data_IF_806172726904
#
_entry.id   IF_806172726904
#
_cell.length_a   1.000
_cell.length_b   1.000
_cell.length_c   1.000
_cell.angle_alpha   90.00
_cell.angle_beta   90.00
_cell.angle_gamma   90.00
#
_symmetry.space_group_name_H-M   'P 1'
#
loop_
_entity.id
_entity.type
_entity.pdbx_description
1 polymer ?
#
# COMPACT_ATOMS: atom_id res chain seq x y z
N UNK A 1 1.95 6.65 -10.39
CA UNK A 1 0.80 6.76 -9.69
C UNK A 1 0.46 5.47 -8.69
N UNK A 2 1.30 4.57 -8.93
CA UNK A 2 1.11 3.75 -7.91
C UNK A 2 1.62 3.82 -6.49
N UNK A 3 2.90 4.62 -6.44
CA UNK A 3 3.04 5.34 -5.20
C UNK A 3 2.63 6.35 -4.41
N UNK A 4 1.78 7.14 -5.40
CA UNK A 4 0.49 7.88 -4.62
C UNK A 4 -0.40 7.13 -4.05
N UNK A 5 -0.93 6.37 -4.34
CA UNK A 5 -2.01 5.67 -3.95
C UNK A 5 -1.15 4.44 -2.66
N UNK A 6 -0.06 4.18 -2.87
CA UNK A 6 0.98 3.80 -2.00
C UNK A 6 0.84 4.26 -0.52
N UNK A 7 1.32 5.89 -0.89
CA UNK A 7 1.43 6.69 0.18
C UNK A 7 0.11 7.10 0.47
N UNK A 8 -0.78 7.31 0.01
CA UNK A 8 -2.38 7.29 0.38
C UNK A 8 -2.62 6.74 1.15
N UNK A 9 -2.58 5.09 1.10
CA UNK A 9 -2.94 3.61 2.03
C UNK A 9 -1.97 4.09 3.17
N UNK A 10 -0.89 4.64 3.12
CA UNK A 10 0.32 4.72 4.27
C UNK A 10 -0.20 5.35 4.75
N UNK A 11 -0.73 6.64 4.35
CA UNK A 11 -1.44 7.89 5.42
C UNK A 11 -2.58 7.36 5.92
N UNK A 12 -3.22 6.37 5.46
CA UNK A 12 -4.61 5.87 5.94
C UNK A 12 -5.64 6.96 5.43
N UNK A 13 -4.97 7.65 4.51
CA UNK A 13 -6.56 8.79 3.67
C UNK A 13 -6.74 7.47 2.65
N UNK A 14 -7.35 6.74 2.57
CA UNK A 14 -7.20 5.77 1.29
C UNK A 14 -7.39 4.15 1.81
N UNK A 15 -8.24 3.47 1.13
CA UNK A 15 -8.04 2.22 1.29
C UNK A 15 -7.40 1.22 -0.15
N UNK A 16 -6.71 0.04 0.12
CA UNK A 16 -6.79 -0.70 -1.11
C UNK A 16 -7.95 -0.55 -2.23
N UNK A 17 -8.94 -0.44 -1.71
CA UNK A 17 -10.42 -1.15 -1.81
C UNK A 17 -10.48 0.06 -3.26
N UNK A 18 -10.18 0.99 -3.06
CA UNK A 18 -10.12 2.27 -3.83
C UNK A 18 -9.56 2.40 -4.80
N UNK A 19 -8.24 1.67 -4.73
CA UNK A 19 -7.76 1.38 -6.18
C UNK A 19 -7.74 0.81 -6.78
N UNK A 20 -7.98 1.71 -8.55
CA UNK A 20 -8.28 0.40 -9.17
C UNK A 20 -7.36 -0.87 -9.61
N UNK A 21 -8.54 -2.10 -9.96
CA UNK A 21 -7.43 -3.21 -10.01
C UNK A 21 -6.93 -3.34 -10.83
N UNK A 22 -6.33 -2.81 -11.94
CA UNK A 22 -5.32 -2.54 -12.78
C UNK A 22 -3.95 -1.99 -12.10
N UNK A 23 -3.95 -1.34 -10.89
CA UNK A 23 -2.86 -0.60 -9.92
C UNK A 23 -2.92 -1.57 -8.62
N UNK A 24 -3.82 -2.45 -8.30
CA UNK A 24 -3.76 -3.03 -6.96
C UNK A 24 -2.24 -4.09 -7.11
N UNK A 25 -1.86 -4.78 -7.89
CA UNK A 25 -0.64 -5.63 -8.02
C UNK A 25 -0.03 -4.81 -7.93
N UNK A 26 0.47 -3.62 -8.36
CA UNK A 26 2.15 -2.74 -8.45
C UNK A 26 1.46 -2.04 -7.16
N UNK A 27 0.55 -1.92 -6.58
CA UNK A 27 0.18 -1.09 -5.23
C UNK A 27 0.68 -2.01 -4.22
N UNK A 28 0.29 -3.38 -4.29
CA UNK A 28 0.48 -4.04 -3.06
C UNK A 28 2.06 -4.73 -3.33
N UNK A 29 2.59 -4.57 -4.52
CA UNK A 29 4.40 -5.11 -4.00
C UNK A 29 5.10 -3.57 -4.01
N UNK A 30 4.35 -2.42 -4.62
CA UNK A 30 5.12 -1.07 -3.54
C UNK A 30 5.31 -1.36 -2.55
N UNK A 31 3.94 -1.37 -1.84
CA UNK A 31 3.74 -1.73 -0.25
C UNK A 31 4.28 -2.51 0.83
N UNK A 32 4.10 -3.81 0.03
CA UNK A 32 5.47 -5.01 0.48
C UNK A 32 7.18 -4.65 0.21
N UNK A 33 7.29 -3.55 -0.87
CA UNK A 33 9.02 -3.53 -0.91
C UNK A 33 9.30 -2.90 0.29
N UNK A 34 8.32 -1.41 0.39
CA UNK A 34 8.19 -0.48 1.09
C UNK A 34 7.92 -1.34 2.97
N UNK A 35 8.01 -2.21 3.00
CA UNK A 35 7.24 -2.79 4.45
C UNK A 35 6.28 -2.36 4.88
N UNK A 36 5.10 -2.30 4.39
CA UNK A 36 3.52 -2.03 4.45
C UNK A 36 2.92 -2.53 4.39
N UNK A 37 1.83 -3.13 4.64
CA UNK A 37 0.52 -3.94 4.41
C UNK A 37 -0.59 -2.90 3.60
N UNK A 38 -1.42 -4.01 2.57
CA UNK A 38 -2.35 -2.90 1.68
C UNK A 38 -3.10 -2.10 2.71
N UNK A 39 -3.50 -2.36 4.27
CA UNK A 39 -3.90 -1.05 4.93
C UNK A 39 -3.12 -0.41 5.16
N UNK A 40 -1.88 -0.05 5.05
CA UNK A 40 -1.03 1.17 5.08
C UNK A 40 -0.39 1.16 6.79
N UNK A 41 -0.80 -0.01 7.41
CA UNK A 41 0.26 -0.58 8.67
C UNK A 41 2.24 -0.73 8.30
N UNK A 42 2.55 -0.67 9.04
CA UNK A 42 3.62 -1.47 8.84
C UNK A 42 4.06 -2.94 9.25
N UNK A 43 4.02 -3.78 8.43
CA UNK A 43 4.60 -4.87 8.64
C UNK A 43 5.79 -4.27 9.12
N UNK A 44 5.95 -4.59 10.83
CA UNK A 44 7.23 -4.54 11.21
C UNK A 44 7.46 -5.88 11.13
N UNK A 45 8.45 -6.54 10.37
CA UNK A 45 9.24 -7.38 11.12
C UNK A 45 9.44 -7.26 12.66
N UNK A 46 8.84 -7.63 13.80
CA UNK A 46 9.08 -7.56 14.89
C UNK A 46 10.25 -9.12 14.85
N UNK A 47 11.28 -8.35 14.74
CA UNK A 47 12.82 -9.38 15.28
C UNK A 47 12.79 -9.46 16.59
#
# INVERSE_FOLDING_TARGET
MVNLYATLIINKRRTFDQVPEKFKADVEAKLLEYGYDTNGDLIAEEE
#
